data_IF_034198243413
#
_entry.id   IF_034198243413
#
_cell.length_a   1.000
_cell.length_b   1.000
_cell.length_c   1.000
_cell.angle_alpha   90.00
_cell.angle_beta   90.00
_cell.angle_gamma   90.00
#
_symmetry.space_group_name_H-M   'P 1'
#
loop_
_entity.id
_entity.type
_entity.pdbx_description
1 polymer ?
#
# COMPACT_ATOMS: atom_id res chain seq x y z
N UNK A 1 11.90 -16.51 -9.57
CA UNK A 1 10.79 -16.11 -10.02
C UNK A 1 9.54 -15.81 -7.92
N UNK A 2 8.84 -14.93 -7.76
CA UNK A 2 8.42 -14.22 -7.11
C UNK A 2 6.92 -15.02 -6.60
N UNK A 3 6.41 -15.40 -5.34
CA UNK A 3 5.30 -15.42 -4.81
C UNK A 3 4.07 -14.18 -4.59
N UNK A 4 3.43 -14.53 -5.50
CA UNK A 4 2.01 -14.03 -5.20
C UNK A 4 0.39 -14.41 -4.48
N UNK A 5 -0.09 -14.19 -4.19
CA UNK A 5 -1.72 -14.00 -4.32
C UNK A 5 -2.33 -13.83 -5.47
N UNK A 6 -2.69 -14.61 -6.14
CA UNK A 6 -3.64 -14.66 -7.30
C UNK A 6 -4.99 -15.08 -7.52
N UNK A 7 -5.84 -13.90 -7.35
CA UNK A 7 -7.02 -13.95 -7.61
C UNK A 7 -8.03 -14.25 -9.59
N UNK A 8 -8.04 -15.48 -9.58
CA UNK A 8 -8.82 -15.28 -10.86
C UNK A 8 -10.20 -15.21 -10.87
N UNK A 9 -11.01 -15.43 -10.15
CA UNK A 9 -12.06 -15.29 -10.23
C UNK A 9 -12.47 -14.55 -8.65
N UNK A 10 -13.89 -13.10 -8.82
CA UNK A 10 -14.37 -12.86 -7.71
C UNK A 10 -14.96 -13.82 -6.15
N UNK A 11 -14.76 -13.76 -5.24
CA UNK A 11 -15.41 -14.57 -4.40
C UNK A 11 -14.64 -14.44 -2.67
N UNK A 12 -15.28 -15.04 -1.95
CA UNK A 12 -14.86 -15.65 -0.39
C UNK A 12 -13.64 -15.26 -0.42
N UNK A 13 -12.64 -16.20 0.81
CA UNK A 13 -11.29 -15.59 1.29
C UNK A 13 -10.28 -16.86 0.48
N UNK A 14 -10.74 -18.18 -0.16
CA UNK A 14 -10.51 -19.43 -0.87
C UNK A 14 -9.93 -18.74 -2.66
N UNK A 15 -10.77 -17.79 -2.93
CA UNK A 15 -10.42 -17.14 -4.41
C UNK A 15 -8.82 -16.74 -4.08
N UNK A 16 -8.29 -16.62 -3.08
CA UNK A 16 -7.06 -16.27 -2.89
C UNK A 16 -5.92 -17.35 -3.19
N UNK A 17 -5.73 -17.61 -3.85
CA UNK A 17 -4.46 -18.46 -4.49
C UNK A 17 -3.19 -18.07 -4.10
N UNK A 18 -2.43 -18.72 -3.33
CA UNK A 18 -0.60 -18.59 -3.59
C UNK A 18 0.17 -19.34 -4.67
N UNK A 19 0.39 -18.37 -5.72
CA UNK A 19 1.31 -18.35 -6.92
C UNK A 19 2.63 -18.14 -7.47
N UNK A 20 3.41 -18.90 -7.98
CA UNK A 20 4.71 -18.81 -8.54
C UNK A 20 4.78 -17.75 -9.64
N UNK A 21 5.20 -16.47 -9.92
CA UNK A 21 4.57 -15.73 -11.14
C UNK A 21 6.31 -15.02 -11.03
N UNK A 22 6.35 -14.53 -12.43
CA UNK A 22 7.12 -14.13 -13.22
C UNK A 22 7.19 -12.81 -13.34
N UNK A 23 8.46 -12.00 -12.11
CA UNK A 23 8.28 -10.27 -12.52
C UNK A 23 9.61 -9.74 -13.55
N UNK A 24 8.64 -9.20 -14.27
CA UNK A 24 9.73 -8.56 -16.02
C UNK A 24 10.79 -7.37 -15.32
N UNK A 25 11.22 -7.26 -15.81
CA UNK A 25 12.38 -5.99 -15.16
C UNK A 25 11.70 -4.50 -15.87
N UNK A 26 12.33 -3.96 -15.08
CA UNK A 26 11.66 -2.47 -14.60
C UNK A 26 11.58 -1.41 -16.02
N UNK A 27 10.57 -1.48 -17.06
CA UNK A 27 10.01 -0.15 -18.02
C UNK A 27 10.67 1.19 -17.30
N UNK A 28 10.96 2.32 -18.22
CA UNK A 28 11.18 3.32 -18.12
C UNK A 28 10.38 4.05 -16.70
N UNK A 29 11.27 4.88 -16.42
CA UNK A 29 9.98 5.39 -14.84
C UNK A 29 9.72 3.99 -13.76
N UNK A 30 10.05 3.38 -13.68
CA UNK A 30 9.53 1.74 -13.45
C UNK A 30 11.71 1.35 -12.49
N UNK A 31 10.57 0.64 -11.27
CA UNK A 31 11.27 -0.02 -10.47
C UNK A 31 11.20 -1.27 -10.17
N UNK A 32 11.75 -2.81 -9.40
CA UNK A 32 11.89 -3.69 -9.54
C UNK A 32 11.96 -3.93 -7.62
N UNK A 33 10.86 -3.88 -7.09
CA UNK A 33 10.98 -3.74 -5.66
C UNK A 33 10.60 -5.38 -5.07
N UNK A 34 11.86 -5.86 -4.09
CA UNK A 34 11.48 -6.75 -2.91
C UNK A 34 10.84 -6.47 -2.19
N UNK A 35 9.63 -6.54 -1.65
CA UNK A 35 8.75 -6.43 -0.55
C UNK A 35 8.72 -6.85 0.69
N UNK A 36 9.16 -6.65 1.78
CA UNK A 36 9.64 -6.50 3.04
C UNK A 36 8.49 -6.74 4.19
N UNK A 37 7.76 -6.02 4.05
CA UNK A 37 6.08 -6.10 4.80
C UNK A 37 4.88 -5.36 4.02
N UNK A 38 3.88 -5.86 4.06
CA UNK A 38 2.65 -5.88 2.87
C UNK A 38 1.81 -5.66 4.12
N UNK A 39 1.31 -4.60 3.74
CA UNK A 39 -0.10 -4.22 4.57
C UNK A 39 -1.69 -4.59 4.15
N UNK A 40 -2.69 -5.61 4.83
CA UNK A 40 -3.75 -5.54 4.32
C UNK A 40 -4.63 -4.45 5.11
N UNK A 41 -5.37 -4.12 4.20
CA UNK A 41 -6.51 -3.83 4.05
C UNK A 41 -7.75 -4.01 3.92
N UNK A 42 -9.06 -3.37 4.63
CA UNK A 42 -10.31 -3.55 4.20
C UNK A 42 -10.73 -3.62 2.62
N UNK A 43 -10.03 -2.55 2.02
CA UNK A 43 -10.83 -2.44 0.70
C UNK A 43 -10.26 -3.57 -0.18
N UNK A 44 -8.85 -4.24 0.25
CA UNK A 44 -8.90 -5.67 -0.36
C UNK A 44 -9.82 -6.91 -0.34
N UNK A 45 -10.54 -6.73 1.00
CA UNK A 45 -11.87 -7.73 0.62
C UNK A 45 -12.71 -7.51 -0.31
N UNK A 46 -13.24 -5.82 -0.54
CA UNK A 46 -14.00 -5.24 -1.74
C UNK A 46 -13.63 -5.72 -3.29
N UNK A 47 -12.50 -5.74 -3.64
CA UNK A 47 -11.46 -5.56 -4.52
C UNK A 47 -11.94 -7.58 -4.68
N UNK A 48 -11.53 -8.20 -3.97
CA UNK A 48 -11.64 -9.61 -3.95
C UNK A 48 -12.87 -10.22 -4.09
N UNK A 49 -13.72 -9.27 -3.44
CA UNK A 49 -15.10 -9.85 -3.54
C UNK A 49 -16.14 -10.04 -4.88
N UNK A 50 -15.30 -8.71 -5.45
CA UNK A 50 -16.34 -7.83 -5.95
C UNK A 50 -16.92 -6.97 -6.39
N UNK A 51 -17.45 -6.33 -5.04
CA UNK A 51 -18.01 -5.33 -4.72
C UNK A 51 -17.07 -4.13 -5.03
N UNK A 52 -15.95 -4.01 -5.54
CA UNK A 52 -14.92 -2.75 -5.68
C UNK A 52 -14.36 -3.40 -7.62
N UNK A 53 -14.99 -3.30 -8.45
CA UNK A 53 -14.17 -3.54 -9.90
C UNK A 53 -12.88 -3.65 -9.89
N UNK A 54 -12.50 -4.35 -10.38
CA UNK A 54 -11.25 -4.34 -10.65
C UNK A 54 -10.81 -3.95 -12.29
N UNK A 55 -9.68 -4.37 -12.91
CA UNK A 55 -9.66 -3.58 -14.38
C UNK A 55 -9.49 -5.05 -14.46
N UNK A 56 -9.54 -6.00 -14.09
CA UNK A 56 -8.74 -7.20 -14.83
C UNK A 56 -9.28 -8.36 -13.99
N UNK A 57 -9.42 -9.72 -14.53
CA UNK A 57 -8.77 -10.84 -14.10
C UNK A 57 -7.76 -11.57 -14.76
N UNK A 58 -6.99 -12.21 -14.24
CA UNK A 58 -6.47 -12.47 -13.03
C UNK A 58 -5.96 -11.58 -12.34
N UNK A 59 -6.21 -11.10 -11.18
CA UNK A 59 -5.44 -10.13 -10.44
C UNK A 59 -4.92 -10.10 -9.11
N UNK A 60 -3.73 -9.31 -8.68
CA UNK A 60 -3.04 -9.46 -7.42
C UNK A 60 -3.64 -9.07 -6.54
N UNK A 61 -4.25 -8.80 -5.44
CA UNK A 61 -4.81 -7.88 -4.40
C UNK A 61 -3.76 -6.95 -3.28
N UNK A 62 -4.28 -6.07 -2.97
CA UNK A 62 -3.13 -4.73 -1.80
C UNK A 62 -2.80 -3.93 -2.72
N UNK A 63 -2.67 -2.91 -1.93
CA UNK A 63 -2.12 -1.54 -2.27
C UNK A 63 -0.93 -0.81 -1.47
N UNK A 64 -0.57 -1.77 -0.61
CA UNK A 64 0.44 -0.85 0.43
C UNK A 64 1.54 -2.06 0.93
N UNK A 65 2.84 -1.67 0.75
CA UNK A 65 3.80 -2.28 1.32
C UNK A 65 4.79 -1.44 1.34
N UNK A 66 6.03 -2.24 1.81
CA UNK A 66 7.68 -1.42 2.23
C UNK A 66 8.09 -2.34 1.83
N UNK A 67 9.35 -2.18 0.82
CA UNK A 67 10.17 -2.99 0.07
C UNK A 67 11.43 -2.20 -0.23
N UNK A 68 12.70 -3.10 -0.56
CA UNK A 68 14.01 -2.44 -1.26
C UNK A 68 13.78 -2.52 -2.80
N UNK A 69 14.54 -1.50 -3.17
CA UNK A 69 14.30 -1.46 -4.77
C UNK A 69 16.06 -2.62 -5.12
N UNK A 70 15.55 -3.21 -6.07
CA UNK A 70 16.45 -4.51 -6.77
C UNK A 70 17.27 -4.16 -8.16
N UNK A 71 16.29 -3.28 -8.51
CA UNK A 71 16.23 -3.02 -10.18
C UNK A 71 16.04 -1.62 -10.20
N UNK A 72 16.26 -0.86 -11.25
CA UNK A 72 15.95 0.72 -11.72
C UNK A 72 15.44 0.71 -13.33
N UNK A 73 14.58 0.85 -13.53
CA UNK A 73 14.63 1.18 -15.10
C UNK A 73 15.11 2.99 -15.78
N UNK A 74 14.77 2.78 -16.74
CA UNK A 74 15.67 3.47 -17.59
C UNK A 74 14.75 5.27 -17.22
N UNK A 75 15.82 6.21 -16.91
CA UNK A 75 15.08 7.42 -16.53
C UNK A 75 14.88 7.55 -15.28
N UNK A 76 15.25 6.71 -14.02
CA UNK A 76 14.78 6.95 -12.76
C UNK A 76 15.88 7.49 -12.28
N UNK A 77 16.09 8.75 -11.59
CA UNK A 77 16.89 9.43 -10.71
C UNK A 77 17.26 9.47 -9.99
N UNK A 78 15.94 9.35 -9.17
CA UNK A 78 15.49 9.93 -7.50
C UNK A 78 15.45 8.54 -6.70
N UNK A 79 15.54 7.53 -7.38
CA UNK A 79 15.89 6.30 -6.32
C UNK A 79 16.79 5.52 -6.87
N UNK A 80 17.17 4.64 -6.06
CA UNK A 80 18.21 3.98 -6.61
C UNK A 80 18.20 2.29 -6.20
N UNK A 81 18.91 1.29 -6.55
CA UNK A 81 19.26 -0.10 -5.92
C UNK A 81 19.47 -0.10 -4.07
N UNK A 82 18.97 -0.55 -3.20
CA UNK A 82 19.42 -1.00 -1.79
C UNK A 82 18.61 0.45 -1.97
N UNK A 83 17.01 1.13 -1.98
CA UNK A 83 16.63 2.12 -1.48
C UNK A 83 15.67 1.79 -0.71
N UNK A 84 15.55 1.75 0.50
CA UNK A 84 14.11 1.52 1.03
C UNK A 84 12.92 2.27 1.18
N UNK A 85 11.50 1.89 0.17
CA UNK A 85 10.58 2.86 0.02
C UNK A 85 9.34 2.23 0.59
N UNK A 86 8.70 2.72 0.24
CA UNK A 86 6.75 1.99 0.87
C UNK A 86 5.71 3.03 0.10
N UNK A 87 4.86 2.57 -0.27
CA UNK A 87 3.76 2.87 -1.36
C UNK A 87 2.53 2.89 -0.48
N UNK A 88 0.92 3.45 -0.19
CA UNK A 88 0.11 3.51 -0.08
C UNK A 88 -0.68 3.82 -0.89
N UNK A 89 -1.61 3.03 -1.62
CA UNK A 89 -2.75 4.06 -2.67
C UNK A 89 -1.94 3.72 -3.97
N UNK A 90 -0.73 3.15 -4.22
CA UNK A 90 -0.57 2.80 -5.71
C UNK A 90 -1.13 1.31 -6.34
N UNK A 91 -1.09 1.69 -7.58
CA UNK A 91 -1.21 0.70 -8.47
C UNK A 91 -1.33 -0.82 -7.26
N UNK A 92 -2.85 -1.54 -7.89
CA UNK A 92 -2.79 -2.91 -6.89
C UNK A 92 -1.80 -4.38 -7.24
N UNK A 93 -1.59 -4.86 -6.59
CA UNK A 93 -1.08 -5.48 -6.57
C UNK A 93 0.08 -5.90 -5.64
N UNK A 94 -0.11 -5.55 -4.14
CA UNK A 94 1.19 -5.60 -3.24
C UNK A 94 1.12 -6.94 -2.68
N UNK A 95 -0.10 -7.51 -2.73
CA UNK A 95 -0.03 -9.23 -2.07
C UNK A 95 1.53 -10.07 -3.26
N UNK A 96 2.22 -9.72 -3.25
CA UNK A 96 3.60 -10.36 -3.82
C UNK A 96 4.76 -9.92 -3.03
N UNK A 97 5.65 -11.42 -3.62
CA UNK A 97 7.05 -10.97 -2.84
C UNK A 97 7.87 -9.96 -3.62
N UNK A 98 7.91 -9.71 -4.66
CA UNK A 98 8.30 -8.58 -5.82
C UNK A 98 7.52 -8.44 -6.71
N UNK A 99 7.20 -7.32 -7.17
CA UNK A 99 6.54 -6.29 -8.07
C UNK A 99 7.78 -5.38 -9.05
N UNK A 100 7.20 -5.20 -10.15
CA UNK A 100 7.31 -3.85 -10.72
C UNK A 100 6.49 -3.16 -10.73
N UNK A 101 7.05 -1.84 -10.39
CA UNK A 101 5.92 -0.54 -10.86
C UNK A 101 6.88 1.10 -10.27
N UNK A 102 5.16 2.02 -10.91
CA UNK A 102 5.91 2.94 -11.43
C UNK A 102 6.54 3.94 -9.99
N UNK A 103 7.81 4.52 -10.51
CA UNK A 103 8.27 5.44 -9.00
C UNK A 103 7.54 6.35 -8.39
N UNK A 104 6.51 6.97 -9.48
CA UNK A 104 5.52 8.31 -8.69
C UNK A 104 4.91 7.80 -7.88
N UNK A 105 4.42 6.26 -7.66
CA UNK A 105 3.78 6.09 -5.69
C UNK A 105 5.18 5.79 -5.01
N UNK A 106 6.12 5.82 -5.10
CA UNK A 106 7.29 5.65 -3.98
C UNK A 106 7.46 6.39 -3.38
N UNK A 107 7.87 6.28 -1.74
CA UNK A 107 7.96 7.28 -0.79
C UNK A 107 9.52 6.55 -0.19
N UNK A 108 10.72 7.42 0.41
CA UNK A 108 11.55 6.81 0.73
C UNK A 108 10.68 6.80 2.58
N UNK A 109 11.30 5.59 3.03
CA UNK A 109 11.48 5.09 4.38
C UNK A 109 12.42 5.67 4.91
N UNK A 110 12.01 6.50 6.07
CA UNK A 110 13.24 6.72 6.96
C UNK A 110 13.95 5.92 7.83
N UNK A 111 15.32 6.11 8.12
CA UNK A 111 15.92 4.83 8.40
C UNK A 111 15.59 4.33 9.94
N UNK A 112 15.05 4.73 10.95
CA UNK A 112 14.49 4.84 12.09
C UNK A 112 13.03 4.13 12.36
N UNK A 113 12.54 3.85 11.10
CA UNK A 113 10.93 3.23 10.84
C UNK A 113 11.46 2.17 10.65
N UNK A 114 10.52 0.81 11.71
CA UNK A 114 10.47 -0.81 11.09
C UNK A 114 8.95 -0.51 10.05
N UNK A 115 9.76 -1.57 9.06
CA UNK A 115 8.84 -2.19 8.01
C UNK A 115 7.94 -2.29 7.95
N UNK A 116 7.31 -3.17 9.14
CA UNK A 116 5.93 -3.77 9.67
C UNK A 116 5.21 -2.40 9.70
N UNK A 117 5.84 -1.45 10.46
CA UNK A 117 4.93 0.05 11.08
C UNK A 117 4.64 1.22 9.97
N UNK A 118 5.23 1.02 8.99
CA UNK A 118 4.84 1.45 7.97
C UNK A 118 3.98 0.91 6.94
N UNK A 119 4.22 -0.37 6.85
CA UNK A 119 3.61 -1.16 6.22
C UNK A 119 1.78 -1.48 6.69
N UNK A 120 1.69 -1.33 8.01
CA UNK A 120 0.43 -1.08 8.29
C UNK A 120 -0.14 0.34 8.64
N UNK A 121 0.56 1.38 8.36
CA UNK A 121 0.29 2.36 8.69
C UNK A 121 0.07 3.69 7.72
N UNK A 122 0.50 3.32 6.12
CA UNK A 122 1.07 3.89 5.07
C UNK A 122 -0.27 4.56 5.02
N UNK A 123 -1.30 3.57 4.05
CA UNK A 123 -2.50 3.70 3.35
C UNK A 123 -3.32 4.63 4.40
N UNK A 124 -3.84 4.11 5.72
CA UNK A 124 -4.23 4.73 6.75
C UNK A 124 -4.32 6.17 7.43
N UNK A 125 -2.63 6.50 7.23
CA UNK A 125 -1.87 7.64 7.52
C UNK A 125 -2.26 8.24 6.40
N UNK A 126 -2.57 7.58 5.28
CA UNK A 126 -2.59 8.99 4.28
C UNK A 126 -4.33 9.27 4.42
N UNK A 127 -5.09 8.65 4.78
CA UNK A 127 -6.52 8.45 4.75
C UNK A 127 -6.89 9.71 5.75
N UNK A 128 -5.88 9.24 7.11
CA UNK A 128 -5.99 10.50 8.75
C UNK A 128 -5.93 11.87 8.02
N UNK A 129 -4.41 11.87 6.87
CA UNK A 129 -3.95 13.03 6.98
C UNK A 129 -4.79 13.86 5.85
N UNK A 130 -5.47 13.27 4.85
CA UNK A 130 -6.60 13.70 4.15
C UNK A 130 -7.64 13.84 4.78
N UNK A 131 -8.19 13.57 5.81
CA UNK A 131 -9.49 13.94 6.47
C UNK A 131 -9.04 14.82 7.69
N UNK A 132 -7.99 15.13 8.56
CA UNK A 132 -7.78 16.28 9.52
C UNK A 132 -7.08 17.25 8.83
N UNK A 133 -6.23 17.72 7.36
CA UNK A 133 -6.23 18.80 6.85
C UNK A 133 -6.03 19.20 5.29
N UNK A 134 -6.55 18.20 4.38
CA UNK A 134 -7.20 18.57 2.96
C UNK A 134 -8.69 18.50 3.54
N UNK A 135 -9.06 17.39 3.72
CA UNK A 135 -11.09 17.92 3.89
C UNK A 135 -11.38 18.81 5.10
N UNK A 136 -11.12 18.88 5.93
CA UNK A 136 -10.71 19.66 7.62
C UNK A 136 -9.98 20.19 7.70
N UNK A 137 -9.45 21.30 8.10
CA UNK A 137 -8.29 21.56 8.48
C UNK A 137 -8.35 21.91 10.11
N UNK A 138 -8.72 20.57 10.96
CA UNK A 138 -9.06 20.23 12.04
C UNK A 138 -8.15 21.39 13.36
N UNK A 139 -8.59 22.27 14.01
CA UNK A 139 -7.66 23.18 15.10
C UNK A 139 -8.70 22.96 16.26
N UNK A 140 -7.33 23.08 17.10
CA UNK A 140 -7.47 22.94 18.81
C UNK A 140 -8.75 23.19 18.73
N UNK A 141 -9.75 22.69 19.72
CA UNK A 141 -10.72 23.44 20.54
C UNK A 141 -11.98 22.83 19.50
N UNK A 142 -11.65 22.07 18.67
CA UNK A 142 -13.02 21.44 17.71
C UNK A 142 -13.09 20.29 18.35
N UNK A 143 -14.40 19.29 17.98
CA UNK A 143 -14.91 18.84 18.71
C UNK A 143 -15.72 18.17 17.31
N UNK A 144 -14.81 16.53 17.16
CA UNK A 144 -15.44 15.55 15.81
C UNK A 144 -15.72 14.36 16.11
N UNK A 145 -16.99 14.30 15.94
CA UNK A 145 -17.72 12.56 15.39
C UNK A 145 -16.74 11.38 14.79
N UNK A 146 -16.36 10.56 15.07
CA UNK A 146 -15.64 9.74 14.23
C UNK A 146 -16.15 8.12 14.31
N UNK A 147 -16.72 7.72 13.27
CA UNK A 147 -17.46 6.25 13.26
C UNK A 147 -16.33 5.38 13.02
N UNK A 148 -16.21 4.13 13.52
CA UNK A 148 -15.41 3.47 13.75
C UNK A 148 -13.93 3.29 14.25
N UNK A 149 -14.29 4.17 15.98
CA UNK A 149 -13.17 4.72 16.31
C UNK A 149 -11.61 3.68 16.57
N UNK A 150 -12.69 2.48 16.64
CA UNK A 150 -11.58 1.46 17.46
C UNK A 150 -10.89 0.54 15.69
N UNK A 151 -10.94 0.70 15.03
CA UNK A 151 -10.65 0.75 13.47
C UNK A 151 -9.42 1.09 12.88
N UNK A 152 -8.63 0.39 11.93
CA UNK A 152 -7.48 0.84 11.23
C UNK A 152 -7.16 2.15 11.18
N UNK A 153 -8.44 3.40 10.79
CA UNK A 153 -8.07 4.82 10.36
C UNK A 153 -8.48 5.27 11.63
N UNK A 154 -9.20 5.10 12.40
CA UNK A 154 -9.53 5.34 13.55
C UNK A 154 -8.58 5.49 14.87
N UNK A 155 -7.86 4.60 14.94
CA UNK A 155 -6.51 4.44 16.29
C UNK A 155 -5.56 5.14 15.60
N UNK A 156 -5.75 5.93 14.14
CA UNK A 156 -4.20 6.68 14.13
C UNK A 156 -5.05 8.12 13.95
N UNK A 157 -6.33 8.57 13.50
CA UNK A 157 -7.10 9.47 13.40
C UNK A 157 -7.23 10.37 15.24
N UNK A 158 -7.63 9.09 15.71
CA UNK A 158 -8.20 9.93 17.58
C UNK A 158 -6.76 9.99 17.98
N UNK A 159 -5.55 9.31 18.06
CA UNK A 159 -4.10 10.05 18.52
C UNK A 159 -3.76 11.35 18.02
N UNK A 160 -3.81 11.46 16.43
CA UNK A 160 -3.29 12.84 15.78
C UNK A 160 -4.53 14.04 16.00
N UNK A 161 -5.74 13.72 15.94
CA UNK A 161 -6.71 14.58 16.38
C UNK A 161 -6.38 14.76 17.81
N UNK A 162 -6.11 14.16 18.60
CA UNK A 162 -5.89 14.86 20.39
C UNK A 162 -4.43 15.08 20.51
N UNK A 163 -3.67 15.37 19.30
CA UNK A 163 -2.04 16.06 19.39
C UNK A 163 -2.09 17.29 18.70
N UNK A 164 -3.81 17.75 17.87
CA UNK A 164 -3.58 18.71 17.31
C UNK A 164 -3.95 19.81 18.68
#
# INVERSE_FOLDING_TARGET
MARAIVVRETGGPDVMVGTDVQVGTPGAGEVRLRQTAIGVNFIDTYHRSGLYPVPSLPFTPGMEAVGEIEEVGEGVTELKEGDRVCYGNGPMGSYASDRVMPTASLIKVPGALRDEHVAGMMLRGLTVWYLLRSLHDLKAGETVLFHAAAGGVGLIFCQWAKHI
#
